data_IF_961739210450
#
_entry.id   IF_961739210450
#
_cell.length_a   1.000
_cell.length_b   1.000
_cell.length_c   1.000
_cell.angle_alpha   90.00
_cell.angle_beta   90.00
_cell.angle_gamma   90.00
#
_symmetry.space_group_name_H-M   'P 1'
#
loop_
_entity.id
_entity.type
_entity.pdbx_description
1 polymer ?
#
# COMPACT_ATOMS: atom_id res chain seq x y z
N UNK A 1 19.82 21.77 -15.44
CA UNK A 1 19.37 20.45 -16.50
C UNK A 1 18.34 19.46 -15.77
N UNK A 2 17.37 19.37 -16.51
CA UNK A 2 16.36 18.45 -16.23
C UNK A 2 16.50 17.35 -16.37
N UNK A 3 16.78 16.26 -15.46
CA UNK A 3 16.70 15.42 -15.61
C UNK A 3 15.68 14.27 -15.72
N UNK A 4 15.42 13.61 -17.01
CA UNK A 4 14.02 13.48 -17.94
C UNK A 4 14.37 12.04 -16.70
N UNK A 5 13.29 11.73 -16.13
CA UNK A 5 13.01 10.49 -15.20
C UNK A 5 12.16 9.30 -16.20
N UNK A 6 13.28 8.43 -16.80
CA UNK A 6 13.09 6.97 -17.77
C UNK A 6 12.30 6.25 -16.89
N UNK A 7 11.39 6.60 -15.89
CA UNK A 7 10.14 5.86 -15.36
C UNK A 7 9.10 5.49 -16.49
N UNK A 8 8.97 4.32 -16.61
CA UNK A 8 8.16 3.43 -17.42
C UNK A 8 6.86 3.96 -16.57
N UNK A 9 5.43 4.57 -17.12
CA UNK A 9 4.27 5.03 -16.77
C UNK A 9 3.79 3.64 -16.16
N UNK A 10 3.22 3.70 -15.04
CA UNK A 10 2.51 2.18 -14.37
C UNK A 10 1.75 2.44 -13.38
N UNK A 11 0.74 1.24 -13.50
CA UNK A 11 -0.39 1.35 -12.41
C UNK A 11 0.17 1.29 -10.95
N UNK A 12 -0.57 1.77 -10.01
CA UNK A 12 -0.82 1.46 -8.75
C UNK A 12 -0.52 -0.10 -8.21
N UNK A 13 0.69 -0.52 -7.66
CA UNK A 13 0.82 -2.00 -7.32
C UNK A 13 2.27 -2.78 -7.47
N UNK A 14 2.20 -3.69 -7.05
CA UNK A 14 3.26 -4.50 -6.68
C UNK A 14 4.17 -4.99 -8.14
N UNK A 15 5.52 -4.64 -7.86
CA UNK A 15 6.71 -5.12 -8.86
C UNK A 15 7.88 -5.38 -8.41
N UNK A 16 8.89 -5.85 -9.53
CA UNK A 16 10.29 -6.02 -8.81
C UNK A 16 11.28 -5.04 -9.52
N UNK A 17 12.07 -4.95 -8.88
CA UNK A 17 12.93 -3.46 -9.46
C UNK A 17 14.21 -4.44 -10.52
N UNK A 18 14.85 -4.00 -11.22
CA UNK A 18 15.49 -3.69 -12.19
C UNK A 18 16.86 -5.13 -10.45
N UNK A 19 16.93 -4.88 -9.85
CA UNK A 19 17.82 -5.72 -8.83
C UNK A 19 16.96 -6.96 -8.29
N UNK A 20 16.09 -7.09 -8.96
CA UNK A 20 14.53 -8.50 -8.40
C UNK A 20 14.46 -7.86 -6.94
N UNK A 21 14.52 -6.87 -6.19
CA UNK A 21 13.90 -6.51 -4.84
C UNK A 21 12.44 -6.11 -5.26
N UNK A 22 11.57 -6.44 -4.36
CA UNK A 22 10.46 -6.48 -4.32
C UNK A 22 9.50 -4.83 -4.05
N UNK A 23 9.03 -4.31 -4.76
CA UNK A 23 8.80 -2.70 -4.31
C UNK A 23 7.11 -2.43 -5.30
N UNK A 24 6.28 -1.10 -4.54
CA UNK A 24 4.96 -1.12 -4.78
C UNK A 24 5.41 0.56 -5.52
N UNK A 25 5.45 0.39 -6.46
CA UNK A 25 5.26 1.93 -7.74
C UNK A 25 3.65 2.43 -7.91
N UNK A 26 3.62 3.11 -8.24
CA UNK A 26 2.23 4.23 -9.26
C UNK A 26 2.56 4.92 -10.39
N UNK A 27 2.30 5.72 -10.74
CA UNK A 27 2.13 6.76 -12.14
C UNK A 27 3.69 7.17 -12.06
N UNK A 28 3.96 7.75 -10.94
CA UNK A 28 5.12 8.64 -10.65
C UNK A 28 6.68 7.92 -10.06
N UNK A 29 5.98 6.59 -10.07
CA UNK A 29 7.75 5.93 -9.91
C UNK A 29 7.60 5.14 -8.70
N UNK A 30 8.63 4.30 -8.50
CA UNK A 30 8.44 3.81 -7.25
C UNK A 30 8.34 4.57 -5.69
N UNK A 31 7.46 3.51 -5.04
CA UNK A 31 6.96 5.00 -4.03
C UNK A 31 7.21 3.90 -3.12
N UNK A 32 7.57 2.38 -2.66
CA UNK A 32 7.98 2.10 -1.34
C UNK A 32 9.29 0.51 -2.21
N UNK A 33 10.09 0.75 -1.25
CA UNK A 33 10.84 -1.21 -1.60
C UNK A 33 11.09 -1.31 -0.21
N UNK A 34 10.61 -3.17 -0.21
CA UNK A 34 10.72 -3.57 0.88
C UNK A 34 12.05 -4.20 1.29
N UNK A 35 12.53 -4.62 2.30
CA UNK A 35 13.81 -5.24 2.42
C UNK A 35 13.55 -6.33 2.21
N UNK A 36 13.90 -7.41 2.03
CA UNK A 36 14.21 -8.81 2.17
C UNK A 36 15.11 -9.02 3.51
N UNK A 37 14.57 -10.34 4.41
CA UNK A 37 14.81 -10.45 6.05
C UNK A 37 16.38 -11.14 5.29
N UNK A 38 17.04 -11.08 6.40
CA UNK A 38 18.27 -11.79 6.25
C UNK A 38 18.07 -13.48 7.16
N UNK A 39 18.83 -14.09 6.07
CA UNK A 39 18.64 -15.50 6.51
C UNK A 39 19.99 -15.79 7.14
N UNK A 40 19.53 -16.32 8.38
CA UNK A 40 20.69 -17.02 9.44
C UNK A 40 20.29 -18.82 9.24
N UNK A 41 21.67 -19.38 9.58
CA UNK A 41 21.39 -21.09 9.85
C UNK A 41 21.01 -21.26 11.43
N UNK A 42 19.79 -22.16 11.43
CA UNK A 42 19.11 -22.23 12.47
C UNK A 42 17.87 -21.18 12.72
N UNK A 43 17.57 -20.39 11.84
CA UNK A 43 16.88 -19.23 11.75
C UNK A 43 15.35 -19.66 10.60
N UNK A 44 15.17 -20.77 10.15
CA UNK A 44 14.39 -20.88 8.97
C UNK A 44 13.14 -20.52 9.70
N UNK A 45 12.04 -20.82 10.49
CA UNK A 45 10.85 -20.34 10.89
C UNK A 45 10.97 -18.79 10.98
N UNK A 46 11.58 -18.10 11.59
CA UNK A 46 11.96 -16.64 11.47
C UNK A 46 11.74 -16.02 10.51
N UNK A 47 12.73 -16.51 9.59
CA UNK A 47 12.97 -16.05 8.16
C UNK A 47 11.71 -15.82 7.16
N UNK A 48 10.79 -17.23 7.44
CA UNK A 48 9.73 -17.67 6.49
C UNK A 48 8.63 -16.77 7.22
N UNK A 49 8.49 -16.51 8.73
CA UNK A 49 7.31 -15.83 8.73
C UNK A 49 7.76 -13.95 8.52
N UNK A 50 9.50 -13.33 8.91
CA UNK A 50 9.47 -12.34 8.42
C UNK A 50 9.37 -12.19 6.83
N UNK A 51 9.60 -13.42 6.00
CA UNK A 51 9.18 -13.15 4.35
C UNK A 51 7.79 -13.07 4.32
N UNK A 52 6.70 -13.60 4.82
CA UNK A 52 5.37 -13.62 4.37
C UNK A 52 5.01 -12.44 5.03
N UNK A 53 5.42 -11.73 5.87
CA UNK A 53 5.09 -10.49 6.41
C UNK A 53 5.36 -9.30 5.83
N UNK A 54 6.37 -9.53 5.06
CA UNK A 54 7.03 -8.21 3.95
C UNK A 54 6.00 -8.96 2.87
N UNK A 55 5.96 -9.59 2.23
CA UNK A 55 4.93 -9.91 1.16
C UNK A 55 3.31 -9.48 1.64
N UNK A 56 2.97 -9.44 2.94
CA UNK A 56 1.74 -9.45 3.34
C UNK A 56 1.69 -7.61 3.29
N UNK A 57 2.68 -6.86 3.78
CA UNK A 57 2.89 -5.77 4.16
C UNK A 57 3.23 -4.54 2.35
N UNK A 58 3.51 -5.54 1.52
CA UNK A 58 3.94 -5.37 -0.22
C UNK A 58 2.04 -5.46 -0.71
N UNK A 59 1.42 -6.07 -0.38
CA UNK A 59 -0.10 -6.15 -0.83
C UNK A 59 -1.16 -4.89 -0.59
N UNK A 60 -0.74 -5.23 1.03
CA UNK A 60 -1.56 -4.00 1.70
C UNK A 60 -1.17 -2.72 0.91
N UNK A 61 -0.31 -2.30 0.87
CA UNK A 61 0.42 -0.88 0.02
C UNK A 61 -0.05 -1.07 -0.88
N UNK A 62 -0.16 -1.75 -2.18
CA UNK A 62 -0.66 -2.30 -3.20
C UNK A 62 -2.07 -2.01 -3.35
N UNK A 63 -2.86 -2.11 -2.31
CA UNK A 63 -4.43 -2.47 -2.01
C UNK A 63 -4.80 -0.82 -1.27
N UNK A 64 -4.16 0.06 -0.87
CA UNK A 64 -4.22 1.20 -0.12
C UNK A 64 -5.24 1.77 -1.13
N UNK A 65 -5.02 2.44 -2.52
CA UNK A 65 -6.33 3.06 -3.16
C UNK A 65 -7.28 2.61 -3.41
N UNK A 66 -7.75 0.88 -3.34
CA UNK A 66 -9.06 0.36 -3.23
C UNK A 66 -9.74 0.27 -1.68
N UNK A 67 -9.13 0.33 -1.14
CA UNK A 67 -9.55 -0.01 0.39
C UNK A 67 -10.01 1.57 0.65
N UNK A 68 -8.84 2.55 0.62
CA UNK A 68 -9.95 4.47 0.24
C UNK A 68 -11.00 4.86 0.06
N UNK A 69 -10.92 3.99 -1.25
CA UNK A 69 -12.37 4.03 -2.16
C UNK A 69 -13.73 3.16 -1.78
N UNK A 70 -13.26 2.30 -1.04
CA UNK A 70 -14.29 1.26 -0.44
C UNK A 70 -14.78 1.99 1.02
N UNK A 71 -13.82 2.54 1.84
CA UNK A 71 -14.25 3.26 2.77
C UNK A 71 -15.29 5.06 2.40
N UNK A 72 -14.23 5.57 1.16
CA UNK A 72 -15.35 6.78 0.76
C UNK A 72 -16.84 6.52 0.71
N UNK A 73 -17.23 5.31 -0.22
CA UNK A 73 -17.95 4.53 -0.64
C UNK A 73 -19.21 4.25 0.54
N UNK A 74 -18.86 3.61 1.65
CA UNK A 74 -19.40 3.20 3.26
C UNK A 74 -19.50 4.62 4.06
N UNK A 75 -19.08 5.55 3.41
CA UNK A 75 -19.38 6.61 4.38
C UNK A 75 -20.95 7.19 3.29
N UNK A 76 -20.48 7.56 2.47
CA UNK A 76 -21.27 8.55 1.40
C UNK A 76 -22.68 7.32 1.46
N UNK A 77 -23.50 5.95 1.56
CA UNK A 77 -23.90 5.07 2.06
C UNK A 77 -24.67 5.35 3.00
N UNK A 78 -24.07 5.54 4.23
CA UNK A 78 -24.39 5.61 5.03
C UNK A 78 -24.78 7.32 5.09
N UNK A 79 -24.64 8.21 5.14
CA UNK A 79 -24.99 9.43 5.27
C UNK A 79 -26.44 9.78 4.17
N UNK A 80 -26.65 9.13 3.06
CA UNK A 80 -27.92 8.93 2.32
C UNK A 80 -28.68 8.09 2.94
N UNK A 81 -28.32 6.95 3.78
CA UNK A 81 -29.21 5.62 4.20
C UNK A 81 -29.73 6.65 5.79
N UNK A 82 -29.20 7.43 6.04
CA UNK A 82 -29.05 8.02 7.57
C UNK A 82 -29.06 7.14 8.93
N UNK A 83 -27.93 5.91 8.68
CA UNK A 83 -27.57 4.97 9.59
C UNK A 83 -25.80 5.48 9.99
N UNK A 84 -25.37 6.01 11.12
CA UNK A 84 -24.24 5.80 12.19
C UNK A 84 -24.27 6.37 13.41
N UNK A 85 -23.46 5.57 13.96
CA UNK A 85 -22.77 5.56 15.46
C UNK A 85 -21.42 6.37 15.07
N UNK A 86 -20.96 6.03 13.71
CA UNK A 86 -19.46 6.03 13.55
C UNK A 86 -18.97 7.02 12.50
N UNK A 87 -20.08 7.67 12.17
CA UNK A 87 -19.53 8.53 10.98
C UNK A 87 -18.61 9.74 10.89
N UNK A 88 -18.56 10.31 12.45
CA UNK A 88 -17.62 11.44 12.40
C UNK A 88 -16.10 10.48 12.58
N UNK A 89 -16.17 9.57 13.06
CA UNK A 89 -14.63 9.03 12.57
C UNK A 89 -14.24 8.78 11.33
N UNK A 90 -15.03 8.23 10.73
CA UNK A 90 -14.78 7.66 9.20
C UNK A 90 -14.31 9.12 8.37
N UNK A 91 -15.43 9.92 8.29
CA UNK A 91 -14.71 11.08 7.85
C UNK A 91 -13.39 12.00 8.10
N UNK A 92 -13.29 11.82 9.36
CA UNK A 92 -11.83 12.34 10.10
C UNK A 92 -10.35 11.52 9.35
N UNK A 93 -10.76 10.11 9.27
CA UNK A 93 -9.97 9.59 8.72
C UNK A 93 -9.82 9.51 7.44
N UNK A 94 -10.51 9.91 6.94
CA UNK A 94 -10.77 10.12 5.02
C UNK A 94 -10.23 11.50 4.87
N UNK A 95 -10.18 12.91 6.04
CA UNK A 95 -9.62 14.04 5.77
C UNK A 95 -8.17 13.57 5.89
N UNK A 96 -7.80 13.15 6.78
CA UNK A 96 -6.70 12.98 7.36
C UNK A 96 -6.11 12.12 6.18
N UNK A 97 -6.16 10.97 5.23
CA UNK A 97 -5.39 10.32 4.30
C UNK A 97 -5.38 11.33 3.26
N UNK A 98 -5.85 12.07 2.87
CA UNK A 98 -6.07 13.20 1.87
C UNK A 98 -5.04 14.38 1.97
N UNK A 99 -4.65 14.92 3.29
CA UNK A 99 -3.89 15.96 3.50
C UNK A 99 -2.59 15.31 3.52
#
# INVERSE_FOLDING_TARGET
MKTNFKGSEGKWGCVFTSNKKRAVRNKGGLICILTEPSRFSGQDERYDAELEQMRADQRLIANAPELLKALEDLVMFCKENNVCAELEYAENVIKEALT
#
